data_IF_665912304268
#
_entry.id   IF_665912304268
#
_cell.length_a   1.000
_cell.length_b   1.000
_cell.length_c   1.000
_cell.angle_alpha   90.00
_cell.angle_beta   90.00
_cell.angle_gamma   90.00
#
_symmetry.space_group_name_H-M   'P 1'
#
loop_
_entity.id
_entity.type
_entity.pdbx_description
1 polymer ?
#
# COMPACT_ATOMS: atom_id res chain seq x y z
N UNK A 1 45.06 39.42 -58.84
CA UNK A 1 43.94 38.57 -58.82
C UNK A 1 43.77 38.24 -57.82
N UNK A 2 42.42 39.42 -56.98
CA UNK A 2 40.56 38.77 -57.08
C UNK A 2 40.98 37.22 -56.45
N UNK A 3 40.25 37.07 -55.05
CA UNK A 3 39.60 35.58 -54.86
C UNK A 3 39.78 36.16 -53.36
N UNK A 4 38.53 36.39 -52.53
CA UNK A 4 37.54 35.63 -51.93
C UNK A 4 37.80 35.44 -50.43
N UNK A 5 37.46 36.47 -49.72
CA UNK A 5 37.15 36.20 -48.18
C UNK A 5 36.11 35.78 -48.20
N UNK A 6 35.96 34.44 -47.43
CA UNK A 6 34.81 33.71 -47.37
C UNK A 6 34.29 33.44 -46.20
N UNK A 7 33.27 34.95 -45.85
CA UNK A 7 32.43 35.17 -45.15
C UNK A 7 31.66 34.31 -44.63
N UNK A 8 31.61 33.35 -43.35
CA UNK A 8 30.75 32.33 -42.96
C UNK A 8 29.60 33.67 -42.26
N UNK A 9 28.38 33.15 -43.08
CA UNK A 9 27.01 34.34 -42.47
C UNK A 9 26.45 32.93 -41.89
N UNK A 10 26.71 33.07 -40.31
CA UNK A 10 25.79 32.25 -39.81
C UNK A 10 24.49 32.55 -39.68
N UNK A 11 23.67 31.99 -40.70
CA UNK A 11 21.79 32.12 -40.28
C UNK A 11 21.45 31.49 -39.45
N UNK A 12 21.16 32.36 -38.16
CA UNK A 12 20.30 31.99 -36.83
C UNK A 12 18.97 32.11 -37.59
N UNK A 13 18.13 30.85 -38.44
CA UNK A 13 16.90 31.02 -38.84
C UNK A 13 16.37 30.88 -37.36
N UNK A 14 15.82 32.48 -36.75
CA UNK A 14 14.97 32.18 -35.68
C UNK A 14 13.59 32.16 -36.14
N UNK A 15 13.73 30.49 -35.91
CA UNK A 15 12.07 30.19 -35.96
C UNK A 15 11.26 30.77 -34.80
N UNK A 16 10.15 31.85 -34.83
CA UNK A 16 9.61 32.40 -34.24
C UNK A 16 8.38 31.11 -34.33
N UNK A 17 8.69 29.79 -33.10
CA UNK A 17 7.48 29.28 -32.60
C UNK A 17 6.81 30.41 -32.11
N UNK A 18 5.92 30.99 -33.01
CA UNK A 18 4.40 31.47 -32.12
C UNK A 18 3.71 30.48 -31.39
N UNK A 19 4.59 30.62 -30.29
CA UNK A 19 3.32 29.63 -28.79
C UNK A 19 2.29 30.18 -29.24
N UNK A 20 1.28 29.33 -29.78
CA UNK A 20 -0.18 29.23 -30.26
C UNK A 20 -0.67 29.18 -28.45
N UNK A 21 -0.26 30.05 -27.44
CA UNK A 21 -0.82 30.10 -26.08
C UNK A 21 -2.29 29.26 -26.24
N UNK A 22 -2.05 27.95 -25.35
CA UNK A 22 -3.34 27.56 -25.36
C UNK A 22 -4.65 28.40 -24.85
N UNK A 23 -5.87 28.33 -25.79
CA UNK A 23 -6.77 29.33 -25.08
C UNK A 23 -7.58 28.07 -24.43
N UNK A 24 -7.43 28.86 -22.76
CA UNK A 24 -7.75 28.33 -21.91
C UNK A 24 -9.46 28.03 -22.20
N UNK A 25 -10.03 27.33 -22.72
CA UNK A 25 -11.43 26.85 -23.22
C UNK A 25 -12.06 26.59 -21.70
N UNK A 26 -13.00 26.89 -20.97
CA UNK A 26 -13.98 26.44 -19.74
C UNK A 26 -14.10 25.24 -20.49
N UNK A 27 -14.17 24.15 -19.35
CA UNK A 27 -15.22 22.74 -19.82
C UNK A 27 -16.10 22.85 -18.40
N UNK A 28 -16.66 21.82 -18.65
CA UNK A 28 -17.63 21.63 -17.39
C UNK A 28 -17.64 20.09 -17.03
N UNK A 29 -17.98 19.72 -15.03
CA UNK A 29 -18.73 18.18 -15.20
C UNK A 29 -19.86 18.30 -14.94
N UNK A 30 -20.82 17.53 -14.91
CA UNK A 30 -22.30 17.33 -14.77
C UNK A 30 -22.38 16.04 -14.61
N UNK A 31 -23.17 15.48 -13.34
CA UNK A 31 -23.57 14.38 -13.05
C UNK A 31 -24.75 13.95 -12.05
N UNK A 32 -25.03 12.84 -11.84
CA UNK A 32 -26.47 12.34 -10.95
C UNK A 32 -25.76 11.66 -9.94
N UNK A 33 -26.13 11.71 -8.86
CA UNK A 33 -25.55 10.64 -7.81
C UNK A 33 -25.98 9.05 -8.03
N UNK A 34 -26.42 8.90 -8.82
CA UNK A 34 -26.43 7.35 -10.11
C UNK A 34 -25.58 6.98 -10.94
N UNK A 35 -24.82 8.38 -11.13
CA UNK A 35 -24.38 8.30 -12.43
C UNK A 35 -25.33 8.79 -13.53
N UNK A 36 -24.68 9.30 -15.21
CA UNK A 36 -25.64 9.56 -15.90
C UNK A 36 -25.98 8.37 -16.73
N UNK A 37 -27.15 8.33 -17.45
CA UNK A 37 -27.80 6.97 -17.59
C UNK A 37 -28.62 6.41 -16.33
N UNK A 38 -28.67 6.58 -15.47
CA UNK A 38 -29.23 5.63 -14.20
C UNK A 38 -30.58 5.39 -14.43
N UNK A 39 -31.34 4.70 -14.20
CA UNK A 39 -33.04 4.51 -13.95
C UNK A 39 -32.94 5.08 -12.13
N UNK A 40 -33.68 5.91 -12.36
CA UNK A 40 -34.54 6.45 -10.94
C UNK A 40 -35.65 6.15 -10.53
N UNK A 41 -36.84 5.73 -9.51
CA UNK A 41 -38.29 5.41 -9.15
C UNK A 41 -38.75 6.79 -8.88
N UNK A 42 -40.19 6.87 -9.15
CA UNK A 42 -41.26 7.81 -8.36
C UNK A 42 -40.90 8.08 -7.27
N UNK A 43 -40.46 9.54 -7.30
CA UNK A 43 -40.64 9.92 -5.80
C UNK A 43 -39.02 10.12 -5.34
N UNK A 44 -37.97 9.40 -5.99
CA UNK A 44 -36.55 9.39 -5.56
C UNK A 44 -36.23 10.24 -5.86
N UNK A 45 -35.35 10.95 -4.95
CA UNK A 45 -34.04 12.08 -4.99
C UNK A 45 -33.20 11.56 -6.22
N UNK A 46 -32.94 12.86 -6.81
CA UNK A 46 -31.89 12.78 -7.36
C UNK A 46 -31.07 14.11 -7.29
N UNK A 47 -29.47 13.88 -6.53
CA UNK A 47 -28.70 14.84 -6.56
C UNK A 47 -27.95 14.74 -7.78
N UNK A 48 -27.75 16.54 -8.14
CA UNK A 48 -27.41 16.82 -9.42
C UNK A 48 -25.69 17.73 -9.23
N UNK A 49 -25.19 17.20 -9.61
CA UNK A 49 -23.47 17.08 -9.13
C UNK A 49 -22.83 18.18 -10.19
N UNK A 50 -22.65 19.48 -10.24
CA UNK A 50 -21.65 19.86 -11.33
C UNK A 50 -20.52 20.77 -11.07
N UNK A 51 -19.73 20.98 -12.02
CA UNK A 51 -17.99 21.96 -11.80
C UNK A 51 -18.20 22.72 -13.12
N UNK A 52 -17.57 23.70 -12.97
CA UNK A 52 -17.70 24.52 -14.46
C UNK A 52 -15.35 24.57 -14.05
N UNK A 53 -14.68 24.05 -14.97
CA UNK A 53 -13.35 24.73 -14.81
C UNK A 53 -12.85 25.03 -15.75
N UNK A 54 -12.49 26.91 -15.47
CA UNK A 54 -11.76 27.99 -15.87
C UNK A 54 -10.79 28.49 -14.62
N UNK A 55 -9.79 29.29 -15.98
CA UNK A 55 -9.17 30.48 -14.77
C UNK A 55 -9.98 30.80 -13.78
N UNK A 56 -8.77 30.66 -12.78
CA UNK A 56 -9.58 30.75 -11.12
C UNK A 56 -9.73 32.15 -10.84
N UNK A 57 -9.28 33.43 -12.00
CA UNK A 57 -9.86 34.99 -12.13
C UNK A 57 -10.66 34.96 -13.07
N UNK A 58 -11.65 34.00 -13.35
CA UNK A 58 -12.48 34.14 -14.43
C UNK A 58 -14.13 34.19 -13.89
N UNK A 59 -14.75 35.36 -14.25
CA UNK A 59 -16.15 34.99 -13.39
C UNK A 59 -16.72 34.07 -14.27
N UNK A 60 -17.30 33.52 -13.52
CA UNK A 60 -18.33 31.84 -14.23
C UNK A 60 -19.98 32.15 -13.80
N UNK A 61 -20.60 32.15 -14.40
CA UNK A 61 -21.63 32.57 -14.78
C UNK A 61 -22.49 30.99 -14.99
N UNK A 62 -23.52 30.07 -14.49
CA UNK A 62 -24.22 28.84 -14.68
C UNK A 62 -25.91 28.97 -14.61
N UNK A 63 -26.52 27.88 -15.79
CA UNK A 63 -27.92 27.53 -15.67
C UNK A 63 -28.44 26.42 -15.80
N UNK A 64 -29.04 26.05 -14.85
CA UNK A 64 -29.34 24.83 -14.39
C UNK A 64 -30.83 24.33 -14.83
N UNK A 65 -31.28 23.21 -15.94
CA UNK A 65 -32.63 23.08 -15.96
C UNK A 65 -32.66 21.24 -16.41
N UNK A 66 -33.74 20.98 -16.18
CA UNK A 66 -34.13 19.45 -16.50
C UNK A 66 -35.54 19.21 -17.78
N UNK A 67 -34.92 18.64 -18.63
CA UNK A 67 -36.15 18.20 -19.70
C UNK A 67 -36.91 17.29 -19.80
N UNK A 68 -37.79 17.70 -19.43
CA UNK A 68 -39.14 16.61 -19.45
C UNK A 68 -39.37 15.62 -21.09
N UNK A 69 -39.54 14.86 -21.09
CA UNK A 69 -39.75 13.72 -21.99
C UNK A 69 -40.71 14.08 -22.83
N UNK A 70 -41.65 15.21 -22.59
CA UNK A 70 -42.54 16.17 -23.36
C UNK A 70 -41.87 17.50 -23.75
N UNK A 71 -40.64 17.45 -23.59
CA UNK A 71 -40.18 18.51 -24.22
C UNK A 71 -40.27 19.67 -23.46
N UNK A 72 -40.85 19.59 -22.26
CA UNK A 72 -41.18 21.13 -21.19
C UNK A 72 -39.64 20.80 -20.33
N UNK A 73 -39.41 22.35 -20.00
CA UNK A 73 -38.37 22.15 -19.30
C UNK A 73 -38.67 22.79 -17.51
N UNK A 74 -38.19 21.97 -16.62
CA UNK A 74 -37.77 22.51 -15.49
C UNK A 74 -36.64 23.23 -15.15
N UNK A 75 -36.71 24.56 -14.70
CA UNK A 75 -35.40 25.28 -13.97
C UNK A 75 -35.11 25.48 -13.45
N UNK A 76 -33.89 24.88 -12.20
CA UNK A 76 -33.51 25.00 -11.53
C UNK A 76 -33.41 26.48 -10.68
N UNK A 77 -32.33 27.17 -11.58
CA UNK A 77 -32.04 28.09 -11.55
C UNK A 77 -30.99 28.70 -12.79
N UNK A 78 -30.97 30.20 -13.18
CA UNK A 78 -30.59 30.62 -14.33
C UNK A 78 -29.46 31.64 -13.34
N UNK A 79 -28.58 31.86 -14.54
CA UNK A 79 -27.70 33.04 -14.14
C UNK A 79 -26.74 33.30 -12.56
N UNK A 80 -26.86 32.15 -12.24
CA UNK A 80 -26.16 31.73 -10.78
C UNK A 80 -24.96 31.84 -10.78
N UNK A 81 -24.21 33.03 -10.28
CA UNK A 81 -22.81 32.87 -10.18
C UNK A 81 -22.03 32.35 -9.12
N UNK A 82 -21.02 31.42 -9.76
CA UNK A 82 -20.14 30.42 -9.28
C UNK A 82 -18.38 30.51 -9.19
N UNK A 83 -17.59 30.12 -8.36
CA UNK A 83 -16.41 30.24 -8.20
C UNK A 83 -16.25 29.16 -9.01
N UNK A 84 -15.25 29.61 -10.00
CA UNK A 84 -14.53 28.51 -10.91
C UNK A 84 -13.97 27.28 -10.06
N UNK A 85 -13.63 26.22 -10.62
CA UNK A 85 -13.10 24.86 -10.01
C UNK A 85 -13.53 24.17 -8.65
N UNK A 86 -14.80 24.79 -8.28
CA UNK A 86 -15.49 24.61 -7.07
C UNK A 86 -16.81 23.40 -7.34
N UNK A 87 -16.79 22.73 -6.67
CA UNK A 87 -18.06 21.53 -6.93
C UNK A 87 -19.45 21.95 -6.16
N UNK A 88 -20.18 21.80 -7.23
CA UNK A 88 -21.93 22.22 -6.49
C UNK A 88 -22.76 21.27 -6.55
N UNK A 89 -23.94 21.78 -5.95
CA UNK A 89 -24.96 20.81 -5.91
C UNK A 89 -25.95 21.41 -6.28
N UNK A 90 -27.23 20.45 -6.91
CA UNK A 90 -28.73 21.09 -7.17
C UNK A 90 -29.37 19.21 -6.53
N UNK A 91 -30.65 20.05 -6.06
CA UNK A 91 -31.29 18.82 -5.69
C UNK A 91 -32.75 18.45 -6.27
N UNK A 92 -32.85 17.69 -7.04
CA UNK A 92 -34.43 17.64 -7.37
C UNK A 92 -35.16 16.06 -6.81
N UNK A 93 -36.69 15.87 -7.21
CA UNK A 93 -37.00 14.34 -7.37
C UNK A 93 -37.40 14.06 -8.22
N UNK A 94 -37.29 12.92 -8.94
CA UNK A 94 -37.56 12.45 -10.06
C UNK A 94 -39.12 12.32 -9.73
N UNK A 95 -39.93 12.57 -11.05
CA UNK A 95 -41.39 13.12 -10.95
C UNK A 95 -42.29 12.21 -11.38
N UNK A 96 -43.52 11.87 -11.38
CA UNK A 96 -44.33 10.88 -11.39
C UNK A 96 -43.86 10.08 -13.17
N UNK A 97 -44.22 11.26 -13.96
CA UNK A 97 -43.86 10.47 -15.62
C UNK A 97 -42.85 10.06 -15.70
N UNK A 98 -42.97 8.70 -16.23
CA UNK A 98 -41.54 7.78 -16.34
C UNK A 98 -41.34 8.31 -17.88
N UNK A 99 -40.05 8.15 -18.22
CA UNK A 99 -39.43 8.69 -19.56
C UNK A 99 -38.07 9.43 -18.94
N UNK A 100 -37.60 9.49 -19.96
CA UNK A 100 -35.92 9.70 -20.36
C UNK A 100 -35.84 11.64 -19.47
N UNK A 101 -35.24 11.84 -18.60
CA UNK A 101 -34.96 13.26 -18.30
C UNK A 101 -33.52 13.54 -18.94
N UNK A 102 -33.06 15.33 -19.03
CA UNK A 102 -31.87 15.02 -19.82
C UNK A 102 -31.64 16.47 -18.80
N UNK A 103 -31.01 16.89 -17.48
CA UNK A 103 -30.11 17.55 -17.03
C UNK A 103 -29.43 18.44 -18.24
N UNK A 104 -29.11 19.62 -18.03
CA UNK A 104 -28.31 20.68 -18.51
C UNK A 104 -27.74 21.46 -17.86
N UNK A 105 -27.28 21.65 -18.10
CA UNK A 105 -25.73 22.63 -17.19
C UNK A 105 -25.25 23.74 -18.56
N UNK A 106 -25.58 24.96 -18.42
CA UNK A 106 -25.04 25.90 -19.56
C UNK A 106 -23.77 27.13 -18.56
N UNK A 107 -22.94 27.14 -18.90
CA UNK A 107 -21.93 28.25 -18.33
C UNK A 107 -21.53 29.21 -19.32
N UNK A 108 -21.43 30.56 -18.82
CA UNK A 108 -20.43 31.69 -19.32
C UNK A 108 -19.43 32.17 -18.36
N UNK A 109 -18.18 31.80 -18.91
CA UNK A 109 -17.05 31.94 -18.24
C UNK A 109 -15.79 33.47 -18.29
N UNK A 110 -15.98 34.33 -18.32
CA UNK A 110 -15.32 35.42 -18.95
C UNK A 110 -13.80 35.53 -18.21
N UNK A 111 -13.70 35.05 -19.45
CA UNK A 111 -11.94 35.09 -18.98
C UNK A 111 -10.60 36.04 -19.19
N UNK A 112 -11.40 37.48 -19.32
CA UNK A 112 -10.79 38.80 -19.13
C UNK A 112 -10.27 39.10 -20.67
N UNK A 113 -9.37 39.41 -20.87
CA UNK A 113 -9.28 40.65 -22.03
C UNK A 113 -9.14 39.63 -23.72
N UNK A 114 -9.23 37.77 -23.32
CA UNK A 114 -9.31 36.69 -24.12
C UNK A 114 -10.63 36.69 -24.81
N UNK A 115 -11.78 37.27 -24.10
CA UNK A 115 -12.92 37.04 -24.39
C UNK A 115 -14.12 36.07 -23.38
N UNK A 116 -15.58 35.73 -23.63
CA UNK A 116 -16.13 35.51 -22.98
C UNK A 116 -15.92 34.03 -23.84
N UNK A 117 -16.34 32.59 -22.89
CA UNK A 117 -16.31 31.06 -23.25
C UNK A 117 -17.46 30.75 -22.67
N UNK A 118 -18.25 29.98 -23.65
CA UNK A 118 -19.81 29.46 -23.05
C UNK A 118 -19.76 28.42 -23.78
N UNK A 119 -20.85 27.58 -23.04
CA UNK A 119 -20.83 26.30 -23.34
C UNK A 119 -21.87 25.29 -22.49
N UNK A 120 -22.21 24.23 -22.87
CA UNK A 120 -23.19 23.47 -22.15
C UNK A 120 -22.79 21.85 -22.26
N UNK A 121 -23.49 21.07 -20.97
CA UNK A 121 -23.23 19.88 -20.64
C UNK A 121 -24.43 19.70 -20.33
N UNK A 122 -24.97 18.11 -20.55
CA UNK A 122 -26.29 17.50 -20.61
C UNK A 122 -25.72 16.25 -19.77
N UNK A 123 -26.73 15.78 -19.02
CA UNK A 123 -26.53 14.00 -18.48
C UNK A 123 -28.17 14.05 -18.27
N UNK A 124 -27.92 12.79 -18.80
CA UNK A 124 -29.66 11.92 -19.12
C UNK A 124 -29.68 11.14 -17.96
N UNK A 125 -30.98 10.98 -17.50
CA UNK A 125 -31.48 9.15 -16.48
C UNK A 125 -33.12 9.09 -16.81
N UNK A 126 -33.28 8.07 -16.64
CA UNK A 126 -34.60 7.48 -17.08
C UNK A 126 -35.49 7.05 -15.67
N UNK A 127 -36.81 7.75 -15.74
CA UNK A 127 -37.31 7.38 -14.66
C UNK A 127 -38.45 6.96 -14.92
N UNK A 128 -38.62 5.75 -14.33
CA UNK A 128 -39.24 4.45 -14.02
C UNK A 128 -40.57 3.87 -12.94
N UNK A 129 -41.52 3.66 -13.61
CA UNK A 129 -42.74 3.74 -12.77
C UNK A 129 -43.04 2.73 -11.87
N UNK A 130 -42.23 1.48 -12.04
CA UNK A 130 -42.05 -0.05 -11.45
C UNK A 130 -40.75 -0.51 -10.67
N UNK A 131 -40.58 -0.51 -9.41
CA UNK A 131 -39.56 -0.99 -8.74
C UNK A 131 -40.43 -1.56 -7.68
N UNK A 132 -40.33 -2.77 -7.58
CA UNK A 132 -41.24 -3.30 -6.25
C UNK A 132 -40.80 -3.34 -5.42
N UNK A 133 -41.65 -3.30 -4.03
CA UNK A 133 -41.64 -3.88 -2.73
C UNK A 133 -43.12 -4.30 -2.03
N UNK A 134 -43.12 -5.68 -2.22
CA UNK A 134 -44.73 -5.89 -2.05
C UNK A 134 -44.40 -5.75 0.16
N UNK A 135 -44.92 -5.04 0.42
CA UNK A 135 -44.79 -4.46 1.94
C UNK A 135 -46.22 -3.71 2.43
N UNK A 136 -47.29 -4.08 2.62
CA UNK A 136 -48.34 -3.44 3.54
C UNK A 136 -48.07 -1.91 3.24
N UNK A 137 -49.10 -1.69 2.78
CA UNK A 137 -50.55 -0.16 3.39
C UNK A 137 -49.31 0.99 3.73
N UNK A 138 -48.95 1.63 3.38
CA UNK A 138 -47.69 2.84 3.27
C UNK A 138 -48.40 4.01 2.50
N UNK A 139 -48.83 5.01 3.11
CA UNK A 139 -49.39 5.99 2.37
C UNK A 139 -48.12 6.58 1.49
N UNK A 140 -48.43 6.71 0.30
CA UNK A 140 -47.39 7.39 -0.75
C UNK A 140 -46.15 8.56 -0.01
N UNK A 141 -45.01 8.44 0.19
CA UNK A 141 -44.33 8.88 1.11
C UNK A 141 -44.00 10.30 0.70
N UNK A 142 -44.56 11.02 1.51
CA UNK A 142 -43.94 12.87 1.32
C UNK A 142 -43.26 13.35 2.36
N UNK A 143 -42.46 14.26 1.61
CA UNK A 143 -41.32 14.73 2.78
C UNK A 143 -41.59 16.15 3.09
N UNK A 144 -41.76 16.68 4.35
CA UNK A 144 -41.74 17.63 5.07
C UNK A 144 -40.24 18.07 5.16
N UNK A 145 -39.85 19.41 4.72
CA UNK A 145 -38.99 19.83 5.04
C UNK A 145 -39.20 21.50 5.95
N UNK A 146 -38.23 20.99 7.11
CA UNK A 146 -38.69 22.11 8.67
C UNK A 146 -37.34 23.06 8.11
N UNK A 147 -37.76 24.13 8.95
CA UNK A 147 -36.90 25.08 8.49
C UNK A 147 -37.08 26.26 10.46
N UNK A 148 -35.65 26.66 10.93
CA UNK A 148 -35.65 27.22 11.64
C UNK A 148 -34.60 28.18 12.16
N UNK A 149 -34.66 29.47 12.43
CA UNK A 149 -34.13 30.23 13.06
C UNK A 149 -32.57 30.14 14.17
N UNK A 150 -32.72 28.86 14.33
CA UNK A 150 -31.66 27.96 15.09
C UNK A 150 -31.16 27.05 14.20
N UNK A 151 -29.96 26.71 14.23
CA UNK A 151 -28.84 25.49 14.35
C UNK A 151 -28.99 24.36 15.15
N UNK A 152 -29.22 23.06 14.98
CA UNK A 152 -28.68 22.06 16.32
C UNK A 152 -29.52 21.51 16.98
N UNK A 153 -30.71 21.36 16.49
CA UNK A 153 -32.26 21.24 17.45
C UNK A 153 -32.21 19.63 17.06
N UNK A 154 -33.21 19.30 17.91
CA UNK A 154 -34.16 17.92 17.81
C UNK A 154 -35.17 17.87 17.11
N UNK A 155 -35.68 16.91 16.17
CA UNK A 155 -37.09 17.42 15.71
C UNK A 155 -38.17 16.25 16.54
N UNK A 156 -38.99 16.75 16.60
CA UNK A 156 -40.39 15.73 17.10
C UNK A 156 -41.48 15.42 16.41
N UNK A 157 -41.61 14.70 16.16
CA UNK A 157 -42.79 13.94 15.54
C UNK A 157 -44.30 13.58 16.07
N UNK A 158 -45.13 14.49 16.43
CA UNK A 158 -46.36 13.68 17.69
C UNK A 158 -45.91 13.54 18.33
N UNK A 159 -44.60 14.14 19.12
CA UNK A 159 -44.45 13.97 20.64
C UNK A 159 -43.29 12.42 20.65
N UNK A 160 -42.80 11.94 19.38
CA UNK A 160 -41.80 11.28 19.72
C UNK A 160 -40.52 11.64 18.66
N UNK A 161 -39.45 11.60 19.77
CA UNK A 161 -38.02 12.06 18.98
C UNK A 161 -38.02 11.01 17.38
N UNK A 162 -37.66 12.19 16.70
CA UNK A 162 -37.30 11.61 15.51
C UNK A 162 -35.67 11.50 15.29
N UNK A 163 -34.87 12.43 15.38
CA UNK A 163 -33.58 12.68 15.09
C UNK A 163 -33.46 14.37 15.75
N UNK A 164 -31.86 14.67 15.49
CA UNK A 164 -31.28 15.68 15.79
C UNK A 164 -30.64 16.46 14.65
N UNK A 165 -30.62 17.66 13.89
CA UNK A 165 -30.07 18.37 12.96
C UNK A 165 -28.93 19.10 13.23
N UNK A 166 -27.65 19.64 12.86
CA UNK A 166 -26.76 20.35 12.80
C UNK A 166 -27.03 21.57 12.41
N UNK A 167 -27.88 21.79 11.10
CA UNK A 167 -28.58 22.46 10.39
C UNK A 167 -29.73 22.95 10.81
N UNK A 168 -29.75 24.45 10.32
CA UNK A 168 -30.98 25.33 10.70
C UNK A 168 -32.27 24.83 9.80
N UNK A 169 -32.31 23.48 9.24
CA UNK A 169 -33.49 23.10 8.40
C UNK A 169 -33.69 21.01 8.83
N UNK A 170 -34.11 20.64 8.82
CA UNK A 170 -34.53 19.35 8.94
C UNK A 170 -35.16 18.68 7.79
N UNK A 171 -35.27 17.25 7.28
CA UNK A 171 -36.32 16.93 6.53
C UNK A 171 -36.56 15.21 6.72
N UNK A 172 -38.09 15.40 7.08
CA UNK A 172 -38.83 14.20 7.43
C UNK A 172 -39.36 13.50 5.90
N UNK A 173 -39.01 12.41 5.85
CA UNK A 173 -39.42 11.50 4.43
C UNK A 173 -40.42 10.60 5.28
N UNK A 174 -41.15 10.32 4.37
CA UNK A 174 -42.14 9.28 4.39
C UNK A 174 -43.58 9.68 5.03
N UNK A 175 -43.28 10.75 5.43
CA UNK A 175 -44.59 11.29 6.38
C UNK A 175 -46.31 11.33 5.89
N UNK A 176 -46.92 10.22 6.75
CA UNK A 176 -48.23 10.39 7.04
C UNK A 176 -49.13 11.68 6.28
N UNK A 177 -49.82 11.52 5.39
CA UNK A 177 -50.69 12.67 4.84
C UNK A 177 -51.78 13.02 5.77
N UNK A 178 -52.28 13.83 6.59
CA UNK A 178 -52.86 14.71 7.46
C UNK A 178 -52.10 15.55 7.99
N UNK A 179 -52.93 16.36 9.43
CA UNK A 179 -52.46 17.18 11.05
C UNK A 179 -52.20 16.33 11.29
N UNK A 180 -50.29 16.88 11.36
CA UNK A 180 -48.90 16.66 12.51
C UNK A 180 -48.93 17.40 13.66
N UNK A 181 -48.24 17.19 14.37
CA UNK A 181 -47.78 18.29 15.06
C UNK A 181 -45.81 18.07 15.16
N UNK A 182 -45.33 18.82 14.63
CA UNK A 182 -44.07 19.05 14.55
C UNK A 182 -43.17 19.85 16.11
N UNK A 183 -42.46 19.09 16.34
CA UNK A 183 -41.94 20.08 17.90
C UNK A 183 -40.56 19.90 17.69
N UNK A 184 -39.47 21.44 17.83
CA UNK A 184 -38.59 21.24 18.16
C UNK A 184 -38.04 21.49 19.31
N UNK A 185 -36.95 20.89 19.84
CA UNK A 185 -36.03 21.21 21.14
C UNK A 185 -34.95 21.64 21.61
N UNK A 186 -34.16 22.62 21.91
CA UNK A 186 -32.90 22.30 22.26
C UNK A 186 -32.52 23.16 23.19
N UNK A 187 -31.50 22.60 23.91
CA UNK A 187 -30.56 23.45 25.12
C UNK A 187 -30.94 24.53 25.06
N UNK A 188 -31.27 25.92 26.17
CA UNK A 188 -31.00 27.19 26.14
C UNK A 188 -32.31 27.52 25.19
N UNK A 189 -32.84 26.86 24.86
CA UNK A 189 -34.42 27.18 23.92
C UNK A 189 -35.88 27.04 24.36
N UNK A 190 -36.80 27.45 24.19
CA UNK A 190 -37.92 27.23 25.01
C UNK A 190 -38.32 26.07 23.34
N UNK A 191 -39.21 25.36 23.61
CA UNK A 191 -39.28 24.05 23.00
C UNK A 191 -40.94 24.69 22.17
N UNK A 192 -40.28 25.08 20.48
CA UNK A 192 -41.01 25.33 19.79
C UNK A 192 -42.05 24.61 19.06
N UNK A 193 -43.60 24.45 19.13
CA UNK A 193 -44.23 23.49 18.41
C UNK A 193 -44.94 23.98 17.45
N UNK A 194 -45.35 23.11 16.09
CA UNK A 194 -45.89 23.87 15.49
C UNK A 194 -47.34 22.73 14.29
N UNK A 195 -48.23 22.96 14.45
CA UNK A 195 -49.28 21.68 13.52
C UNK A 195 -48.86 22.01 11.89
N UNK A 196 -48.68 21.08 11.40
CA UNK A 196 -48.48 20.77 9.77
C UNK A 196 -49.67 19.90 9.18
N UNK A 197 -50.52 20.23 7.69
CA UNK A 197 -50.87 20.02 7.53
C UNK A 197 -50.27 19.35 6.15
N UNK A 198 -49.98 17.52 5.96
CA UNK A 198 -49.17 17.26 5.39
C UNK A 198 -50.36 16.63 4.03
N UNK A 199 -49.63 16.99 2.54
CA UNK A 199 -50.57 16.84 1.70
C UNK A 199 -49.68 16.31 0.74
N UNK A 200 -50.45 14.84 0.12
CA UNK A 200 -49.69 14.15 -0.76
C UNK A 200 -49.14 14.57 -2.05
N UNK A 201 -48.30 14.51 -2.90
CA UNK A 201 -47.66 14.49 -4.34
C UNK A 201 -47.37 16.17 -4.25
N UNK A 202 -46.95 16.99 -2.74
CA UNK A 202 -46.71 18.21 -3.13
C UNK A 202 -45.58 18.61 -2.15
N UNK A 203 -44.54 19.82 -2.22
CA UNK A 203 -43.62 19.96 -1.45
C UNK A 203 -44.27 20.48 -0.10
N UNK A 204 -43.96 19.94 0.88
CA UNK A 204 -44.49 20.40 2.41
C UNK A 204 -43.18 20.92 3.22
N UNK A 205 -43.63 22.33 3.34
CA UNK A 205 -42.62 23.08 3.95
C UNK A 205 -43.10 23.45 5.62
N UNK A 206 -42.75 24.19 6.40
CA UNK A 206 -43.01 24.77 7.99
C UNK A 206 -41.64 25.02 8.18
N UNK A 207 -42.14 26.12 9.08
CA UNK A 207 -40.73 26.98 9.49
C UNK A 207 -41.10 27.36 10.86
N UNK A 208 -40.27 26.82 11.70
CA UNK A 208 -40.71 27.05 13.06
C UNK A 208 -39.48 27.59 14.09
N UNK A 209 -40.07 29.15 14.59
CA UNK A 209 -39.03 30.09 15.13
C UNK A 209 -38.79 29.41 16.58
N UNK A 210 -38.12 29.33 16.96
CA UNK A 210 -37.25 28.95 18.68
C UNK A 210 -36.77 30.29 19.15
N UNK A 211 -37.57 30.65 20.90
CA UNK A 211 -36.97 31.74 21.32
C UNK A 211 -36.07 31.19 22.47
N UNK A 212 -35.29 31.85 22.11
CA UNK A 212 -33.56 31.29 22.78
C UNK A 212 -33.19 32.19 23.64
N UNK A 213 -33.59 31.85 24.92
CA UNK A 213 -33.07 33.31 26.44
C UNK A 213 -31.93 33.30 26.14
N UNK A 214 -31.36 34.48 26.12
CA UNK A 214 -30.09 35.44 26.22
C UNK A 214 -29.98 34.92 27.80
N UNK A 215 -28.90 34.20 27.97
CA UNK A 215 -28.06 34.33 28.84
C UNK A 215 -26.36 34.90 28.13
N UNK A 216 -26.44 35.79 28.80
CA UNK A 216 -25.20 37.01 28.76
C UNK A 216 -24.42 37.33 27.27
N UNK A 217 -24.62 38.74 27.20
CA UNK A 217 -23.96 39.35 25.85
C UNK A 217 -22.48 39.31 25.92
N UNK A 218 -22.00 38.03 25.36
CA UNK A 218 -20.76 38.54 24.44
C UNK A 218 -21.42 38.36 22.80
N UNK A 219 -20.66 39.36 22.34
CA UNK A 219 -20.86 38.88 20.46
C UNK A 219 -20.44 37.93 20.66
N UNK A 220 -21.15 36.69 19.85
CA UNK A 220 -20.51 35.60 19.44
C UNK A 220 -19.38 35.66 18.49
N UNK A 221 -18.71 35.52 18.62
CA UNK A 221 -17.61 35.51 17.28
C UNK A 221 -18.39 34.85 16.63
N UNK A 222 -18.28 34.86 15.25
CA UNK A 222 -18.19 33.47 14.12
C UNK A 222 -17.38 32.52 14.74
N UNK A 223 -18.15 31.32 14.83
CA UNK A 223 -17.30 29.74 14.83
C UNK A 223 -17.88 29.42 13.38
N UNK A 224 -17.47 28.90 12.19
CA UNK A 224 -17.93 28.43 10.85
C UNK A 224 -17.87 26.80 11.07
N UNK A 225 -17.00 26.07 11.21
CA UNK A 225 -17.37 24.63 11.52
C UNK A 225 -17.83 24.22 13.27
N UNK A 226 -17.72 25.02 13.91
CA UNK A 226 -18.34 24.46 15.17
C UNK A 226 -17.69 23.84 16.15
N UNK A 227 -16.46 24.07 16.54
CA UNK A 227 -15.67 23.23 16.90
C UNK A 227 -15.38 24.08 18.33
N UNK A 228 -15.88 24.95 18.46
CA UNK A 228 -16.09 26.00 19.99
C UNK A 228 -14.83 26.35 19.92
N UNK A 229 -14.10 26.78 19.15
CA UNK A 229 -13.10 28.02 18.86
C UNK A 229 -13.63 29.05 17.90
N UNK A 230 -13.50 30.08 18.31
CA UNK A 230 -13.72 31.86 17.44
C UNK A 230 -13.00 31.47 16.22
N UNK A 231 -13.66 31.65 15.31
CA UNK A 231 -12.93 31.98 13.58
C UNK A 231 -11.54 32.97 14.22
N UNK A 232 -11.67 34.55 15.05
CA UNK A 232 -10.40 34.84 15.22
C UNK A 232 -9.58 34.79 15.79
N UNK A 233 -9.89 33.56 16.60
CA UNK A 233 -8.79 32.59 17.43
C UNK A 233 -8.66 30.84 16.96
N UNK A 234 -9.15 30.55 15.89
CA UNK A 234 -9.17 29.33 15.49
C UNK A 234 -7.86 29.59 14.40
N UNK A 235 -7.10 28.36 14.81
CA UNK A 235 -5.80 28.32 13.94
C UNK A 235 -5.90 27.87 12.64
N UNK A 236 -7.11 26.64 12.69
CA UNK A 236 -8.07 25.93 11.39
C UNK A 236 -8.90 26.55 10.68
N UNK A 237 -9.64 27.25 11.23
CA UNK A 237 -10.90 27.96 10.60
C UNK A 237 -12.14 27.41 10.00
N UNK A 238 -12.14 26.15 9.37
CA UNK A 238 -12.88 25.26 8.82
C UNK A 238 -12.01 23.78 8.00
N UNK A 239 -11.81 23.17 8.90
CA UNK A 239 -11.12 21.96 8.62
C UNK A 239 -12.15 20.90 8.38
N UNK A 240 -12.17 19.77 7.58
CA UNK A 240 -13.03 18.74 7.15
C UNK A 240 -13.22 17.83 8.44
N UNK A 241 -12.71 17.84 9.68
CA UNK A 241 -12.45 17.14 10.58
C UNK A 241 -12.50 18.02 11.56
N UNK A 242 -14.01 17.50 12.61
CA UNK A 242 -14.84 17.79 13.95
C UNK A 242 -13.76 17.38 15.13
N UNK A 243 -12.43 16.76 15.01
CA UNK A 243 -11.88 16.46 15.77
C UNK A 243 -10.73 16.98 16.22
N UNK A 244 -10.44 18.12 17.07
CA UNK A 244 -9.32 19.26 16.71
C UNK A 244 -8.77 19.34 18.19
N UNK A 245 -7.81 20.21 18.12
CA UNK A 245 -6.86 20.05 19.07
C UNK A 245 -7.68 22.08 19.94
N UNK A 246 -6.57 22.02 21.06
CA UNK A 246 -6.83 23.38 21.65
C UNK A 246 -6.82 24.53 21.11
N UNK A 247 -6.33 24.32 19.67
CA UNK A 247 -6.16 25.21 18.32
C UNK A 247 -7.08 25.15 17.50
N UNK A 248 -8.08 24.50 17.62
CA UNK A 248 -9.20 24.21 16.13
C UNK A 248 -8.60 23.85 15.12
N UNK A 249 -7.15 22.95 15.31
CA UNK A 249 -6.50 22.16 14.14
C UNK A 249 -7.18 20.45 14.20
N UNK A 250 -6.82 20.22 13.09
CA UNK A 250 -7.17 18.06 13.51
C UNK A 250 -6.13 18.06 14.23
N UNK A 251 -6.97 17.07 14.81
CA UNK A 251 -5.87 16.49 16.41
C UNK A 251 -5.39 15.25 15.58
N UNK A 252 -4.21 15.37 15.82
CA UNK A 252 -3.41 13.87 15.40
C UNK A 252 -3.00 13.37 17.56
N UNK A 253 -3.05 12.48 17.45
CA UNK A 253 -3.22 11.87 19.12
C UNK A 253 -2.21 11.39 18.94
N UNK A 254 -1.45 10.47 18.25
CA UNK A 254 -0.47 9.76 18.06
C UNK A 254 0.95 10.62 17.18
N UNK A 255 0.89 11.36 16.98
CA UNK A 255 1.79 11.81 15.67
C UNK A 255 2.10 11.38 15.16
N UNK A 256 1.13 10.44 14.05
CA UNK A 256 1.90 9.74 12.88
C UNK A 256 1.97 10.60 11.37
N UNK A 257 1.29 11.91 11.36
CA UNK A 257 0.90 12.48 10.42
C UNK A 257 -0.10 12.75 9.78
N UNK A 258 -0.91 11.74 10.39
CA UNK A 258 -2.51 11.99 9.81
C UNK A 258 -3.59 12.24 10.99
N UNK A 259 -4.43 12.84 10.55
CA UNK A 259 -5.39 13.53 11.97
C UNK A 259 -6.29 12.05 12.26
N UNK A 260 -6.51 12.36 13.52
CA UNK A 260 -7.69 11.35 14.05
C UNK A 260 -9.02 11.06 13.24
N UNK A 261 -9.39 12.31 12.57
CA UNK A 261 -10.58 12.03 11.43
C UNK A 261 -10.17 11.08 10.10
N UNK A 262 -9.12 10.91 9.74
CA UNK A 262 -8.67 10.17 8.49
C UNK A 262 -7.44 8.93 8.94
N UNK A 263 -7.39 8.91 10.32
CA UNK A 263 -6.95 8.02 10.61
C UNK A 263 -7.66 6.89 11.20
N UNK A 264 -7.36 5.37 10.63
CA UNK A 264 -8.18 4.00 11.42
C UNK A 264 -7.70 3.99 12.70
N UNK A 265 -6.63 3.98 13.15
CA UNK A 265 -5.69 3.76 14.75
C UNK A 265 -5.37 4.69 15.25
N UNK A 266 -6.23 5.97 15.61
CA UNK A 266 -6.31 7.30 16.76
C UNK A 266 -5.11 7.20 17.70
N UNK A 267 -4.68 6.13 18.25
CA UNK A 267 -3.99 5.89 19.40
C UNK A 267 -2.54 5.37 19.09
N UNK A 268 -1.90 4.76 17.85
CA UNK A 268 -1.45 3.72 17.76
C UNK A 268 -0.49 4.48 16.32
N UNK A 269 0.34 4.87 16.33
CA UNK A 269 1.10 5.64 15.43
C UNK A 269 1.29 4.28 14.11
N UNK A 270 1.11 4.82 12.98
CA UNK A 270 1.13 4.04 11.98
C UNK A 270 1.87 5.03 10.37
N UNK A 271 1.63 4.21 9.33
CA UNK A 271 2.42 4.50 8.10
C UNK A 271 0.91 5.24 7.26
N UNK A 272 1.06 6.90 6.72
CA UNK A 272 -0.31 7.11 6.11
C UNK A 272 -0.43 6.20 5.06
N UNK A 273 0.37 4.93 4.64
CA UNK A 273 0.09 4.19 3.44
C UNK A 273 -1.11 2.39 4.16
N UNK A 274 -0.82 2.77 5.22
CA UNK A 274 -1.70 1.72 5.98
C UNK A 274 -2.93 2.77 7.14
N UNK A 275 -3.47 3.70 6.20
CA UNK A 275 -3.93 4.47 7.22
C UNK A 275 -3.71 4.99 8.94
N UNK A 276 -2.49 5.19 8.79
CA UNK A 276 -2.72 5.48 10.26
C UNK A 276 -2.47 4.27 11.08
N UNK A 277 -2.40 2.72 10.58
CA UNK A 277 -2.83 1.48 11.69
C UNK A 277 -0.96 1.39 11.54
N UNK A 278 -0.46 0.69 12.81
CA UNK A 278 0.79 -0.02 12.54
C UNK A 278 0.26 -1.06 12.01
N UNK A 279 1.58 -1.30 11.13
CA UNK A 279 1.98 -2.64 9.84
C UNK A 279 1.98 -3.82 11.18
N UNK A 280 1.15 -4.64 10.63
CA UNK A 280 1.36 -6.02 11.31
C UNK A 280 2.36 -6.77 11.24
N UNK A 281 2.45 -7.47 12.70
CA UNK A 281 3.75 -8.49 12.81
C UNK A 281 2.98 -9.43 13.17
N UNK A 282 3.23 -11.08 12.38
CA UNK A 282 2.01 -12.14 12.99
C UNK A 282 2.50 -12.66 13.57
N UNK A 283 3.20 -12.84 13.06
CA UNK A 283 4.24 -13.59 14.21
C UNK A 283 5.51 -13.56 15.29
N UNK A 284 5.48 -11.87 15.14
CA UNK A 284 5.71 -11.37 16.39
C UNK A 284 7.32 -11.55 16.92
N UNK A 285 7.68 -11.88 15.26
CA UNK A 285 9.43 -11.75 15.38
C UNK A 285 10.13 -10.19 15.29
N UNK A 286 9.44 -9.56 15.16
CA UNK A 286 9.98 -8.09 15.30
C UNK A 286 10.33 -7.27 14.14
N UNK A 287 9.89 -7.63 12.64
CA UNK A 287 9.63 -7.49 11.41
C UNK A 287 8.39 -7.33 10.92
N UNK A 288 7.86 -6.95 10.50
CA UNK A 288 6.50 -6.20 9.95
C UNK A 288 5.99 -7.37 8.86
N UNK A 289 5.09 -7.77 8.76
CA UNK A 289 4.17 -8.67 7.29
C UNK A 289 5.07 -7.92 6.24
N UNK A 290 4.95 -6.79 5.58
CA UNK A 290 5.47 -6.15 4.60
C UNK A 290 6.97 -6.20 4.25
N UNK A 291 7.96 -6.29 5.65
CA UNK A 291 9.09 -6.35 4.96
C UNK A 291 9.74 -7.84 5.47
N UNK A 292 8.84 -8.43 6.14
CA UNK A 292 9.56 -9.83 6.46
C UNK A 292 9.15 -10.60 5.43
N UNK A 293 10.52 -11.51 4.95
CA UNK A 293 10.76 -12.06 3.73
C UNK A 293 10.34 -13.89 3.86
N UNK A 294 10.37 -14.46 5.24
CA UNK A 294 9.65 -15.75 5.67
C UNK A 294 8.29 -15.44 6.19
N UNK A 295 7.44 -14.83 5.92
CA UNK A 295 6.02 -14.93 6.58
C UNK A 295 5.66 -16.06 7.15
N UNK A 296 5.59 -15.56 8.85
CA UNK A 296 4.83 -16.49 9.70
C UNK A 296 5.60 -18.29 9.73
N UNK A 297 7.11 -18.79 10.39
CA UNK A 297 7.82 -19.72 10.29
C UNK A 297 7.43 -20.38 11.58
N UNK A 298 7.10 -21.35 11.81
CA UNK A 298 7.06 -22.31 12.99
C UNK A 298 8.83 -21.78 14.24
N UNK A 299 9.97 -21.20 13.42
CA UNK A 299 10.54 -20.84 14.44
C UNK A 299 10.81 -19.47 14.76
N UNK A 300 11.02 -19.03 16.17
CA UNK A 300 10.59 -17.75 16.70
C UNK A 300 12.26 -16.87 16.66
N UNK A 301 13.53 -17.48 16.30
CA UNK A 301 14.66 -17.49 16.44
C UNK A 301 14.86 -16.73 14.99
N UNK A 302 14.94 -15.57 14.55
CA UNK A 302 14.87 -15.39 13.08
C UNK A 302 16.01 -13.97 12.96
N UNK A 303 16.74 -14.03 11.80
CA UNK A 303 17.30 -13.21 11.11
C UNK A 303 16.80 -11.82 11.18
N UNK A 304 18.10 -10.68 10.40
CA UNK A 304 17.36 -9.45 10.02
C UNK A 304 15.82 -9.54 9.05
N UNK A 305 15.59 -9.96 8.45
CA UNK A 305 14.74 -10.22 7.10
C UNK A 305 13.28 -11.12 8.29
N UNK A 306 13.65 -11.46 9.11
CA UNK A 306 12.44 -12.63 10.00
C UNK A 306 12.27 -13.76 9.16
N UNK A 307 13.44 -14.33 8.84
CA UNK A 307 13.47 -15.67 8.09
C UNK A 307 14.42 -16.39 9.09
N UNK A 308 13.89 -17.53 9.60
CA UNK A 308 14.71 -18.87 10.66
C UNK A 308 15.95 -18.75 10.70
N UNK A 309 16.77 -18.26 11.70
CA UNK A 309 18.23 -18.09 11.51
C UNK A 309 18.98 -19.61 11.37
N UNK A 310 20.21 -19.76 10.78
CA UNK A 310 20.87 -20.69 10.50
C UNK A 310 22.32 -20.09 10.58
N UNK A 311 22.62 -20.75 11.92
CA UNK A 311 23.86 -20.04 12.49
C UNK A 311 25.16 -20.72 12.08
N UNK A 312 24.90 -21.29 11.54
CA UNK A 312 26.36 -22.06 11.38
C UNK A 312 26.64 -22.71 9.88
N UNK A 313 25.41 -22.25 8.75
CA UNK A 313 25.56 -22.40 7.56
C UNK A 313 25.05 -23.48 7.14
N UNK A 314 24.95 -25.02 7.44
CA UNK A 314 24.62 -25.93 7.22
C UNK A 314 23.75 -26.70 6.83
N UNK A 315 22.45 -25.39 6.66
CA UNK A 315 21.18 -25.60 5.60
C UNK A 315 20.18 -26.26 6.41
N UNK A 316 20.36 -26.61 7.55
CA UNK A 316 19.30 -26.66 9.25
C UNK A 316 18.96 -24.93 9.64
N UNK A 317 17.99 -24.14 10.11
CA UNK A 317 17.72 -23.35 10.40
C UNK A 317 17.82 -23.97 12.03
N UNK A 318 18.24 -23.49 13.17
CA UNK A 318 18.31 -22.95 14.91
C UNK A 318 17.56 -23.68 15.44
N UNK A 319 16.24 -23.88 14.50
CA UNK A 319 15.23 -24.62 15.32
C UNK A 319 15.01 -25.85 14.62
N UNK A 320 15.24 -26.33 13.79
CA UNK A 320 15.61 -27.89 12.97
C UNK A 320 16.90 -28.49 13.36
N UNK A 321 18.04 -27.61 13.92
CA UNK A 321 19.10 -28.42 13.73
C UNK A 321 19.60 -28.79 15.61
N UNK A 322 20.22 -29.68 15.64
CA UNK A 322 20.66 -30.55 17.56
C UNK A 322 22.00 -29.50 18.09
N UNK A 323 22.61 -28.84 16.48
CA UNK A 323 24.24 -28.71 17.11
C UNK A 323 24.30 -26.99 16.48
N UNK A 324 23.13 -25.92 16.96
CA UNK A 324 23.24 -24.68 16.25
C UNK A 324 24.21 -23.43 16.03
N UNK A 325 25.42 -24.10 16.60
CA UNK A 325 26.57 -23.56 16.31
C UNK A 325 28.08 -24.64 15.59
N UNK A 326 27.51 -25.38 15.28
CA UNK A 326 28.94 -26.52 14.52
C UNK A 326 28.08 -26.99 13.47
N UNK A 327 28.69 -26.70 12.02
CA UNK A 327 28.08 -27.00 11.17
C UNK A 327 28.26 -28.90 11.01
N UNK A 328 26.69 -29.66 10.80
CA UNK A 328 26.63 -30.57 10.48
C UNK A 328 26.19 -31.41 9.10
N UNK A 329 25.92 -32.08 8.29
CA UNK A 329 25.26 -32.49 7.57
C UNK A 329 23.75 -32.51 7.91
N UNK A 330 22.94 -32.05 6.60
CA UNK A 330 21.45 -32.40 7.38
C UNK A 330 20.78 -34.17 7.24
N UNK A 331 21.40 -34.66 7.01
CA UNK A 331 21.59 -36.08 7.59
C UNK A 331 22.01 -36.82 9.36
N UNK A 332 22.46 -35.42 10.08
CA UNK A 332 23.09 -36.02 10.66
C UNK A 332 22.32 -34.80 12.01
N UNK A 333 21.25 -34.48 11.46
CA UNK A 333 20.34 -33.40 12.34
C UNK A 333 21.11 -32.43 12.51
N UNK A 334 22.06 -31.80 11.57
CA UNK A 334 22.77 -30.59 11.96
C UNK A 334 24.07 -31.14 12.65
N UNK A 335 24.56 -31.72 13.45
CA UNK A 335 25.29 -32.24 14.22
C UNK A 335 26.86 -32.46 13.73
N UNK A 336 28.12 -32.32 13.79
CA UNK A 336 29.17 -32.71 13.17
C UNK A 336 29.41 -34.28 13.38
N UNK A 337 29.74 -35.17 12.28
CA UNK A 337 29.65 -36.12 12.89
C UNK A 337 31.07 -36.91 13.60
N UNK A 338 31.42 -37.95 14.54
CA UNK A 338 32.64 -38.67 14.91
C UNK A 338 33.23 -38.85 14.14
N UNK A 339 34.39 -38.90 14.49
CA UNK A 339 35.81 -39.50 13.82
C UNK A 339 36.84 -39.66 14.43
N UNK A 340 36.36 -40.33 15.30
CA UNK A 340 37.13 -41.24 16.26
C UNK A 340 38.74 -41.70 16.38
N UNK A 341 39.56 -41.94 15.23
CA UNK A 341 40.61 -41.80 15.15
C UNK A 341 41.58 -41.02 13.83
N UNK A 342 41.03 -40.07 13.96
CA UNK A 342 41.29 -38.76 12.52
C UNK A 342 41.83 -39.08 11.64
N UNK A 343 41.10 -39.94 10.77
CA UNK A 343 41.80 -40.17 9.20
C UNK A 343 41.16 -39.77 8.28
N UNK A 344 39.95 -38.52 8.45
CA UNK A 344 39.29 -38.19 7.41
C UNK A 344 38.21 -38.78 7.09
N UNK A 345 37.78 -40.23 7.30
CA UNK A 345 36.39 -41.07 7.41
C UNK A 345 35.31 -41.05 8.70
N UNK A 346 34.42 -40.63 9.13
CA UNK A 346 33.81 -40.21 9.86
C UNK A 346 33.08 -41.69 10.32
N UNK A 347 32.82 -41.88 11.12
CA UNK A 347 32.62 -43.11 12.47
C UNK A 347 31.65 -43.83 11.54
N UNK A 348 30.47 -44.12 10.66
CA UNK A 348 29.50 -44.22 10.43
C UNK A 348 29.84 -45.09 8.82
N UNK A 349 30.81 -44.52 8.49
CA UNK A 349 31.38 -44.92 7.08
C UNK A 349 32.60 -45.76 7.15
N UNK A 350 33.50 -45.58 8.12
CA UNK A 350 35.04 -45.74 8.70
C UNK A 350 34.80 -47.72 8.79
N UNK A 351 35.02 -48.26 7.91
CA UNK A 351 35.33 -50.24 8.34
C UNK A 351 36.20 -50.48 9.54
N UNK A 352 37.13 -49.41 9.42
CA UNK A 352 38.47 -49.78 10.33
C UNK A 352 39.03 -48.97 11.64
N UNK A 353 38.36 -48.91 12.25
CA UNK A 353 39.43 -48.33 13.37
C UNK A 353 40.28 -48.41 13.89
N UNK A 354 41.34 -47.49 13.69
CA UNK A 354 42.63 -47.51 13.42
C UNK A 354 43.67 -46.31 14.03
N UNK A 355 43.47 -46.00 15.33
CA UNK A 355 43.60 -45.14 16.03
C UNK A 355 45.48 -44.89 15.46
N UNK A 356 46.29 -44.10 14.68
CA UNK A 356 47.76 -44.32 14.42
C UNK A 356 47.86 -44.01 12.78
N UNK A 357 47.39 -44.45 12.39
CA UNK A 357 47.35 -44.19 10.40
C UNK A 357 46.51 -42.91 9.71
N UNK A 358 46.92 -42.27 9.82
CA UNK A 358 46.54 -41.03 8.06
C UNK A 358 45.88 -41.11 7.02
N UNK A 359 46.85 -42.25 6.66
CA UNK A 359 46.62 -42.60 4.98
C UNK A 359 46.09 -43.58 5.00
N UNK A 360 44.47 -43.24 4.39
CA UNK A 360 43.84 -44.64 4.48
C UNK A 360 42.92 -44.37 2.92
N UNK A 361 42.11 -45.74 3.05
CA UNK A 361 41.39 -45.68 1.73
C UNK A 361 39.71 -45.04 1.88
N UNK A 362 39.45 -44.96 0.73
CA UNK A 362 37.97 -44.17 1.02
C UNK A 362 36.90 -44.90 1.99
N UNK A 363 37.66 -45.89 2.39
CA UNK A 363 36.84 -46.86 3.44
C UNK A 363 37.25 -46.71 4.77
N UNK A 364 37.97 -46.04 5.07
CA UNK A 364 39.15 -45.54 6.20
C UNK A 364 39.63 -46.71 6.82
N UNK A 365 40.31 -47.56 5.85
CA UNK A 365 41.31 -48.25 6.45
C UNK A 365 42.52 -48.25 5.67
N UNK A 366 43.74 -48.76 6.27
CA UNK A 366 44.97 -48.19 6.25
C UNK A 366 45.66 -48.66 4.47
N UNK A 367 46.37 -48.04 4.27
CA UNK A 367 46.38 -48.43 2.75
C UNK A 367 48.04 -49.36 3.11
N UNK A 368 47.89 -50.29 2.21
CA UNK A 368 48.73 -51.45 1.97
C UNK A 368 50.07 -51.46 0.39
N UNK A 369 50.65 -50.47 0.12
CA UNK A 369 50.98 -49.89 -0.82
C UNK A 369 51.84 -51.37 -1.43
N UNK A 370 52.20 -51.88 -1.11
CA UNK A 370 52.76 -53.11 -1.79
C UNK A 370 52.49 -54.71 -1.82
N UNK A 371 51.27 -55.01 -1.24
CA UNK A 371 49.92 -55.28 -0.33
C UNK A 371 51.27 -56.93 -0.38
N UNK A 372 51.83 -56.97 1.04
CA UNK A 372 51.81 -58.39 1.63
C UNK A 372 51.29 -58.53 2.77
N UNK A 373 50.57 -57.68 3.40
CA UNK A 373 49.35 -58.30 4.50
C UNK A 373 50.13 -57.32 5.56
N UNK A 374 50.99 -56.68 5.52
CA UNK A 374 50.97 -55.25 6.82
C UNK A 374 50.72 -53.94 6.17
N UNK A 375 49.93 -53.14 6.80
CA UNK A 375 49.89 -51.81 5.89
C UNK A 375 51.53 -51.13 6.27
N UNK A 376 51.24 -50.00 5.32
CA UNK A 376 52.38 -49.08 5.42
C UNK A 376 52.71 -48.49 6.33
N UNK A 377 51.51 -48.33 7.76
CA UNK A 377 52.00 -47.45 8.91
C UNK A 377 52.64 -48.56 9.81
N UNK A 378 52.65 -50.23 9.70
CA UNK A 378 53.23 -51.48 10.60
C UNK A 378 54.38 -51.48 9.55
N UNK A 379 54.68 -51.28 8.50
CA UNK A 379 55.35 -51.93 7.44
C UNK A 379 56.63 -50.85 7.52
N UNK A 380 58.09 -51.63 7.85
CA UNK A 380 59.29 -50.61 7.73
C UNK A 380 60.09 -50.69 6.14
N UNK A 381 59.16 -51.19 5.32
CA UNK A 381 59.64 -51.35 3.92
C UNK A 381 58.44 -51.24 2.79
N UNK A 382 57.62 -49.77 3.21
CA UNK A 382 56.35 -49.63 2.47
C UNK A 382 56.03 -50.03 0.98
N UNK A 383 57.27 -50.15 -0.06
CA UNK A 383 56.70 -50.19 -1.09
C UNK A 383 57.53 -51.66 -1.79
N UNK A 384 57.86 -52.64 -0.50
CA UNK A 384 58.83 -53.85 -1.19
C UNK A 384 58.32 -55.03 0.13
N UNK A 385 57.54 -56.05 -0.34
CA UNK A 385 57.27 -57.07 0.01
C UNK A 385 57.98 -58.24 0.83
N UNK A 386 57.63 -58.54 2.13
CA UNK A 386 58.28 -58.96 2.98
C UNK A 386 57.34 -59.66 3.84
N UNK A 387 57.94 -60.58 4.67
CA UNK A 387 56.91 -61.25 5.66
C UNK A 387 56.77 -60.66 6.64
N UNK A 388 55.98 -60.93 7.90
CA UNK A 388 55.63 -60.34 9.14
C UNK A 388 56.47 -60.89 10.08
N UNK A 389 57.51 -61.64 9.84
CA UNK A 389 58.39 -61.98 11.06
C UNK A 389 59.67 -60.83 10.99
N UNK A 390 59.59 -60.19 9.52
CA UNK A 390 60.69 -59.25 9.96
C UNK A 390 59.84 -57.40 9.20
N UNK A 391 59.00 -57.39 9.61
CA UNK A 391 58.37 -56.31 9.64
C UNK A 391 58.23 -55.69 8.11
N UNK A 392 58.19 -56.91 7.48
CA UNK A 392 57.18 -56.13 5.86
C UNK A 392 58.41 -55.40 5.32
N UNK A 393 59.54 -55.70 5.92
CA UNK A 393 61.08 -55.88 4.94
C UNK A 393 61.44 -57.41 4.43
N UNK A 394 62.02 -57.19 3.22
CA UNK A 394 62.93 -58.33 2.23
C UNK A 394 63.92 -59.31 3.27
N UNK A 395 63.65 -60.12 3.38
CA UNK A 395 64.72 -61.28 4.14
C UNK A 395 66.05 -61.18 3.19
N UNK A 396 66.97 -60.53 3.33
CA UNK A 396 68.25 -60.68 2.78
C UNK A 396 68.41 -62.18 3.00
N UNK A 397 68.74 -62.24 1.37
CA UNK A 397 69.05 -63.75 0.63
C UNK A 397 70.52 -64.00 0.99
N UNK A 398 71.16 -64.60 1.90
CA UNK A 398 72.19 -64.52 2.30
C UNK A 398 73.15 -65.60 1.39
N UNK A 399 73.27 -64.95 0.27
CA UNK A 399 73.89 -65.23 -0.74
C UNK A 399 75.11 -66.32 -0.48
N UNK A 400 75.63 -67.76 -1.22
CA UNK A 400 76.38 -68.12 -0.92
C UNK A 400 78.03 -67.55 -1.08
N UNK A 401 78.63 -67.38 0.09
CA UNK A 401 79.92 -66.59 0.15
C UNK A 401 80.69 -67.91 -0.91
N UNK A 402 80.95 -67.19 -1.67
CA UNK A 402 82.25 -67.31 -2.78
C UNK A 402 83.50 -66.97 -2.32
N UNK A 403 84.17 -68.30 -1.31
CA UNK A 403 85.82 -68.18 -1.37
C UNK A 403 86.27 -67.34 -2.44
N UNK A 404 86.95 -66.52 -2.20
CA UNK A 404 88.08 -65.86 -3.40
C UNK A 404 89.41 -66.29 -2.50
N UNK A 405 89.92 -67.38 -3.50
CA UNK A 405 91.51 -67.84 -3.01
C UNK A 405 91.99 -66.77 -3.69
N UNK A 406 93.07 -66.46 -2.94
CA UNK A 406 94.34 -65.39 -3.38
C UNK A 406 95.19 -66.08 -4.18
N UNK A 407 95.92 -66.00 -4.82
CA UNK A 407 97.20 -66.33 -5.05
C UNK A 407 97.34 -65.78 -6.88
N UNK A 408 98.55 -64.48 -6.37
CA UNK A 408 99.77 -64.82 -7.28
C UNK A 408 99.60 -64.73 -9.06
N UNK A 409 100.06 -63.08 -9.95
CA UNK A 409 100.89 -63.07 -10.48
C UNK A 409 100.97 -63.28 -11.91
N UNK A 410 100.80 -61.83 -12.74
CA UNK A 410 101.67 -61.56 -13.61
C UNK A 410 101.38 -61.90 -14.89
N UNK A 411 100.83 -61.35 -16.08
CA UNK A 411 101.86 -60.92 -17.15
C UNK A 411 101.37 -60.24 -18.20
N UNK A 412 102.06 -58.70 -18.56
CA UNK A 412 101.57 -58.32 -20.11
C UNK A 412 100.11 -58.01 -20.15
N UNK A 413 100.33 -56.56 -20.67
CA UNK A 413 100.62 -55.94 -21.69
C UNK A 413 100.67 -54.39 -21.81
N UNK A 414 101.83 -53.45 -22.00
CA UNK A 414 101.39 -51.97 -21.59
C UNK A 414 101.47 -51.39 -22.96
N UNK A 415 101.18 -50.12 -23.04
CA UNK A 415 101.06 -48.77 -24.02
C UNK A 415 100.19 -49.06 -25.18
N UNK A 416 99.34 -47.37 -25.30
CA UNK A 416 98.50 -47.13 -25.76
C UNK A 416 98.50 -45.65 -25.09
N UNK A 417 99.08 -44.88 -25.84
CA UNK A 417 98.64 -43.02 -25.95
C UNK A 417 97.25 -42.55 -26.65
N UNK A 418 96.92 -41.65 -25.37
CA UNK A 418 96.92 -40.23 -25.38
C UNK A 418 95.60 -40.14 -27.12
N UNK A 419 94.50 -39.70 -27.23
CA UNK A 419 94.65 -38.13 -27.78
C UNK A 419 92.65 -37.97 -28.09
N UNK A 420 92.40 -36.65 -27.80
CA UNK A 420 91.88 -35.53 -28.76
C UNK A 420 90.08 -36.04 -27.79
N UNK A 421 89.63 -34.88 -27.08
CA UNK A 421 88.54 -34.49 -26.77
C UNK A 421 87.78 -33.86 -28.15
N UNK A 422 85.94 -33.98 -28.22
CA UNK A 422 85.41 -32.66 -28.92
C UNK A 422 84.06 -32.74 -27.67
N UNK A 423 83.92 -31.09 -27.88
CA UNK A 423 82.91 -30.61 -27.21
C UNK A 423 81.89 -30.88 -28.21
N UNK A 424 80.47 -30.76 -27.43
CA UNK A 424 79.35 -30.76 -27.72
C UNK A 424 78.55 -30.96 -26.78
N UNK A 425 77.83 -29.57 -26.03
CA UNK A 425 76.88 -28.98 -26.30
C UNK A 425 75.59 -29.18 -25.73
#
# INVERSE_FOLDING_TARGET
MKGRRLSIVCFVVLVCVIMMQPSTCASASLTVNKGCGATYYTNEMVIISYQVSASSSATVVVSLRVQLPNGSTTTFFTNRSISPNVQYYATGVAGSDAGTRTVVLEWEADAGPGGTDAGAKSCTYTVSSSGGSGGSGSSAGTTLRIDSNVSGFQVWWNGVYNHTTPYNYAMLYSVPSGTHTVTLKKSGCTDASQTVTIIPSVANQVTINMSCGSGGGGEETPDLDGDGIPDDEDGCYNPDCNVVDSRGCPKDSDRDGLNDCDDNCPSESGAPSNNGCPASDRDGDGVTDDQDACYNPDCSTVDTQGCPRDTDGDGLNDCEDNCPSEYGEPRSDGCPEEDSDNDGVVDDQDSCYNPGCTLVDSRGCPWDSDSDGLNDCEDNCPNQTGPRSNNGCPEQQQGPQFCLGTTLLAILIFFGSISKGMKQK
#
